data_IF_396901227281
#
_entry.id   IF_396901227281
#
_cell.length_a   1.000
_cell.length_b   1.000
_cell.length_c   1.000
_cell.angle_alpha   90.00
_cell.angle_beta   90.00
_cell.angle_gamma   90.00
#
_symmetry.space_group_name_H-M   'P 1'
#
loop_
_entity.id
_entity.type
_entity.pdbx_description
1 polymer ?
#
# COMPACT_ATOMS: atom_id res chain seq x y z
N UNK A 1 30.85 -18.03 -5.35
CA UNK A 1 30.33 -19.44 -5.75
C UNK A 1 28.92 -18.95 -5.36
N UNK A 2 28.29 -18.76 -4.38
CA UNK A 2 26.80 -18.03 -4.46
C UNK A 2 26.50 -16.79 -4.53
N UNK A 3 27.67 -15.80 -5.04
CA UNK A 3 27.24 -14.56 -5.77
C UNK A 3 27.14 -15.07 -6.71
N UNK A 4 28.10 -15.51 -7.73
CA UNK A 4 28.04 -15.71 -9.08
C UNK A 4 27.22 -16.85 -9.88
N UNK A 5 26.23 -17.62 -8.58
CA UNK A 5 24.77 -18.18 -9.22
C UNK A 5 24.19 -17.85 -9.06
N UNK A 6 23.99 -16.73 -8.34
CA UNK A 6 22.80 -15.18 -8.08
C UNK A 6 23.36 -14.34 -9.42
N UNK A 7 24.13 -14.17 -10.10
CA UNK A 7 24.41 -13.23 -11.29
C UNK A 7 23.82 -13.89 -12.52
N UNK A 8 24.34 -15.56 -12.47
CA UNK A 8 23.77 -16.13 -14.06
C UNK A 8 22.15 -16.27 -13.80
N UNK A 9 21.60 -16.42 -12.73
CA UNK A 9 20.06 -16.23 -12.88
C UNK A 9 19.66 -15.05 -12.90
N UNK A 10 20.17 -14.22 -12.50
CA UNK A 10 20.15 -12.83 -12.54
C UNK A 10 19.87 -12.26 -14.46
N UNK A 11 20.77 -12.52 -14.88
CA UNK A 11 21.35 -12.17 -16.49
C UNK A 11 20.27 -13.46 -17.04
N UNK A 12 20.04 -14.55 -16.99
CA UNK A 12 19.13 -15.28 -17.58
C UNK A 12 17.90 -14.91 -17.29
N UNK A 13 17.01 -14.37 -16.18
CA UNK A 13 16.50 -13.82 -16.07
C UNK A 13 15.56 -12.33 -17.20
N UNK A 14 16.88 -11.57 -16.98
CA UNK A 14 17.21 -10.56 -17.72
C UNK A 14 17.06 -10.84 -19.20
N UNK A 15 17.36 -11.62 -20.05
CA UNK A 15 17.80 -12.37 -21.16
C UNK A 15 16.32 -12.38 -21.55
N UNK A 16 15.64 -13.01 -20.72
CA UNK A 16 14.12 -13.94 -20.60
C UNK A 16 13.10 -13.01 -21.11
N UNK A 17 13.27 -12.12 -20.34
CA UNK A 17 12.33 -10.76 -19.83
C UNK A 17 12.80 -10.32 -21.14
N UNK A 18 13.98 -9.68 -21.87
CA UNK A 18 13.82 -9.56 -22.83
C UNK A 18 13.79 -9.62 -24.43
N UNK A 19 13.64 -11.02 -24.20
CA UNK A 19 13.24 -11.95 -25.14
C UNK A 19 12.16 -12.28 -25.38
N UNK A 20 11.14 -12.45 -24.86
CA UNK A 20 9.40 -11.68 -24.32
C UNK A 20 9.00 -10.49 -24.49
N UNK A 21 9.68 -9.76 -24.80
CA UNK A 21 9.08 -8.21 -24.61
C UNK A 21 8.15 -7.69 -23.30
N UNK A 22 8.87 -8.32 -22.58
CA UNK A 22 8.19 -7.92 -20.95
C UNK A 22 8.96 -6.87 -20.59
N UNK A 23 7.98 -5.85 -19.82
CA UNK A 23 8.84 -5.02 -19.13
C UNK A 23 8.79 -5.02 -17.64
N UNK A 24 10.28 -4.98 -16.75
CA UNK A 24 9.61 -5.17 -15.32
C UNK A 24 9.12 -3.77 -14.86
N UNK A 25 8.04 -3.82 -14.03
CA UNK A 25 8.25 -2.69 -13.50
C UNK A 25 9.19 -1.54 -12.72
N UNK A 26 10.19 -2.30 -12.30
CA UNK A 26 11.93 -1.46 -11.55
C UNK A 26 12.46 -0.91 -13.01
N UNK A 27 12.07 -1.31 -13.96
CA UNK A 27 12.55 -0.64 -15.10
C UNK A 27 11.99 0.24 -15.79
N UNK A 28 10.43 0.83 -15.20
CA UNK A 28 9.76 2.07 -16.00
C UNK A 28 10.30 3.55 -16.23
N UNK A 29 11.00 3.74 -14.69
CA UNK A 29 11.71 4.87 -15.15
C UNK A 29 12.78 5.08 -15.13
N UNK A 30 13.23 4.06 -15.26
CA UNK A 30 14.79 4.04 -16.81
C UNK A 30 14.25 4.30 -18.11
N UNK A 31 13.47 3.18 -18.84
CA UNK A 31 12.73 3.44 -19.69
C UNK A 31 12.05 4.43 -19.91
N UNK A 32 11.36 5.20 -19.22
CA UNK A 32 10.98 6.67 -19.19
C UNK A 32 12.23 7.66 -19.42
N UNK A 33 13.07 7.51 -18.63
CA UNK A 33 14.23 9.10 -18.65
C UNK A 33 14.49 8.36 -20.33
N UNK A 34 14.76 7.50 -20.56
CA UNK A 34 15.83 7.23 -22.00
C UNK A 34 14.83 7.90 -23.06
N UNK A 35 13.30 7.93 -22.91
CA UNK A 35 12.47 7.70 -23.80
C UNK A 35 11.87 9.55 -23.62
N UNK A 36 12.01 10.14 -22.46
CA UNK A 36 11.12 11.27 -22.30
C UNK A 36 11.57 12.38 -23.36
N UNK A 37 12.60 12.54 -23.50
CA UNK A 37 13.17 13.56 -24.79
C UNK A 37 12.99 13.10 -26.18
N UNK A 38 12.66 12.10 -26.37
CA UNK A 38 12.11 11.40 -27.65
C UNK A 38 10.70 11.91 -28.44
N UNK A 39 9.72 11.78 -27.00
CA UNK A 39 8.73 11.95 -27.11
C UNK A 39 8.04 13.34 -27.52
N UNK A 40 8.36 14.41 -26.96
CA UNK A 40 8.40 15.88 -27.25
C UNK A 40 7.21 16.56 -26.62
N UNK A 41 6.74 15.22 -25.52
CA UNK A 41 5.39 15.73 -24.80
C UNK A 41 5.61 16.74 -23.87
N UNK A 42 6.74 17.04 -23.54
CA UNK A 42 7.09 18.13 -22.63
C UNK A 42 8.14 18.82 -23.02
N UNK A 43 8.35 19.04 -24.05
CA UNK A 43 8.72 20.51 -24.55
C UNK A 43 8.08 21.75 -24.74
N UNK A 44 8.79 22.93 -23.92
CA UNK A 44 8.55 24.36 -22.88
C UNK A 44 7.36 24.06 -22.09
N UNK A 45 7.34 22.63 -21.00
CA UNK A 45 5.94 22.56 -20.35
C UNK A 45 6.90 23.63 -19.29
N UNK A 46 6.09 23.61 -17.84
CA UNK A 46 5.96 24.23 -16.91
C UNK A 46 5.70 22.94 -15.90
N UNK A 47 6.54 23.00 -15.43
CA UNK A 47 5.96 21.83 -14.14
C UNK A 47 6.25 22.17 -12.67
N UNK A 48 5.95 21.83 -11.82
CA UNK A 48 5.96 21.59 -10.89
C UNK A 48 5.30 20.54 -9.92
N UNK A 49 6.52 19.94 -9.12
CA UNK A 49 6.87 18.66 -8.52
C UNK A 49 6.92 19.08 -6.68
N UNK A 50 6.01 18.64 -6.32
CA UNK A 50 5.56 19.36 -4.60
C UNK A 50 5.35 17.85 -4.22
N UNK A 51 5.62 18.45 -2.41
CA UNK A 51 5.30 16.92 -1.34
C UNK A 51 6.75 15.86 -1.31
N UNK A 52 7.64 16.10 -2.26
CA UNK A 52 8.55 15.02 -2.35
C UNK A 52 9.24 15.15 -0.85
N UNK A 53 9.71 14.37 -0.09
CA UNK A 53 11.21 14.35 1.04
C UNK A 53 12.45 13.87 -0.31
N UNK A 54 12.61 12.87 -0.73
CA UNK A 54 13.38 12.52 -1.66
C UNK A 54 13.18 12.16 -2.93
N UNK A 55 14.31 11.55 -3.59
CA UNK A 55 13.83 10.92 -4.81
C UNK A 55 14.72 9.72 -5.36
N UNK A 56 14.53 8.82 -5.85
CA UNK A 56 15.24 7.52 -6.29
C UNK A 56 15.99 8.08 -6.99
N UNK A 57 17.07 6.70 -7.63
CA UNK A 57 18.32 7.63 -8.27
C UNK A 57 17.55 7.35 -9.91
N UNK A 58 16.52 6.54 -9.69
CA UNK A 58 15.91 6.53 -11.29
C UNK A 58 14.78 7.69 -11.13
N UNK A 59 14.15 8.08 -10.29
CA UNK A 59 13.57 9.52 -10.34
C UNK A 59 14.27 11.17 -10.61
N UNK A 60 15.24 11.20 -10.22
CA UNK A 60 16.71 11.51 -10.21
C UNK A 60 16.96 11.95 -11.94
N UNK A 61 17.05 10.66 -12.68
CA UNK A 61 17.46 10.45 -13.60
C UNK A 61 16.63 11.14 -14.66
N UNK A 62 15.14 10.87 -14.19
CA UNK A 62 14.06 11.41 -15.16
C UNK A 62 13.84 13.17 -14.89
N UNK A 63 14.00 13.33 -13.59
CA UNK A 63 14.30 15.31 -13.54
C UNK A 63 15.08 15.58 -14.69
N UNK A 64 16.25 14.88 -14.92
CA UNK A 64 17.60 15.54 -15.38
C UNK A 64 17.42 15.41 -16.90
N UNK A 65 16.77 14.66 -17.36
CA UNK A 65 16.34 14.62 -18.84
C UNK A 65 15.29 15.37 -19.00
N UNK A 66 14.51 15.33 -18.22
CA UNK A 66 13.19 16.55 -17.90
C UNK A 66 13.97 17.93 -17.92
N UNK A 67 14.50 18.44 -17.11
CA UNK A 67 15.52 19.76 -17.42
C UNK A 67 16.28 19.95 -18.46
N UNK A 68 16.27 19.31 -19.14
CA UNK A 68 17.32 19.62 -20.57
C UNK A 68 16.12 20.00 -21.90
N UNK A 69 14.91 19.79 -21.33
CA UNK A 69 13.28 19.92 -22.43
C UNK A 69 12.62 20.65 -22.21
N UNK A 70 11.87 20.46 -20.86
CA UNK A 70 11.11 21.85 -20.11
C UNK A 70 11.82 23.31 -20.19
N UNK A 71 10.69 24.03 -20.08
CA UNK A 71 10.73 25.24 -19.99
C UNK A 71 11.79 25.93 -18.60
N UNK A 72 10.51 25.71 -17.83
CA UNK A 72 10.76 25.66 -16.13
C UNK A 72 10.41 24.35 -15.37
N UNK A 73 11.16 24.28 -14.73
CA UNK A 73 10.65 23.36 -13.06
C UNK A 73 11.22 24.01 -11.94
N UNK A 74 9.64 23.44 -11.46
CA UNK A 74 9.59 24.14 -9.74
C UNK A 74 9.27 22.94 -8.90
N UNK A 75 10.27 22.91 -8.02
CA UNK A 75 10.59 21.59 -7.01
C UNK A 75 10.19 22.24 -5.97
N UNK A 76 9.69 21.57 -4.68
CA UNK A 76 9.37 22.06 -3.56
C UNK A 76 10.11 20.80 -2.62
N UNK A 77 11.04 21.66 -1.94
CA UNK A 77 11.60 20.56 -0.79
C UNK A 77 11.11 21.49 0.82
N UNK A 78 10.71 20.46 1.83
CA UNK A 78 10.89 21.25 2.97
C UNK A 78 12.35 21.08 4.05
N UNK A 79 12.42 22.02 4.20
CA UNK A 79 13.70 21.89 4.56
C UNK A 79 14.08 23.25 5.77
N UNK A 80 14.57 23.46 7.18
CA UNK A 80 15.11 24.44 7.86
C UNK A 80 16.35 25.24 7.03
N UNK A 81 17.47 24.49 6.77
CA UNK A 81 18.57 25.22 6.04
C UNK A 81 18.68 24.51 4.98
N UNK A 82 19.88 25.21 3.83
CA UNK A 82 20.16 24.35 3.05
C UNK A 82 21.47 23.25 2.50
N UNK A 83 21.81 23.58 3.58
CA UNK A 83 23.38 23.44 4.15
C UNK A 83 23.15 21.98 4.79
N UNK A 84 24.12 21.10 4.66
CA UNK A 84 24.29 19.79 5.74
C UNK A 84 25.20 20.48 6.85
N UNK A 85 24.68 20.96 7.98
CA UNK A 85 25.41 20.78 9.30
C UNK A 85 25.72 20.01 9.85
N UNK A 86 25.02 18.82 10.05
CA UNK A 86 25.01 18.35 11.03
C UNK A 86 24.64 16.73 10.63
N UNK A 87 24.86 15.62 11.18
CA UNK A 87 24.79 14.36 11.03
C UNK A 87 23.90 13.83 10.99
N UNK A 88 23.63 12.53 10.64
CA UNK A 88 22.22 12.27 9.84
C UNK A 88 21.53 11.91 11.24
N UNK A 89 22.00 11.96 12.37
CA UNK A 89 21.31 11.65 13.82
C UNK A 89 20.85 12.37 14.33
N UNK A 90 21.76 13.82 13.93
CA UNK A 90 21.13 15.27 14.50
C UNK A 90 20.57 16.26 13.99
N UNK A 91 19.86 15.64 12.68
CA UNK A 91 19.59 16.57 11.70
C UNK A 91 18.16 16.10 11.23
N UNK A 92 16.80 16.43 11.68
CA UNK A 92 15.51 15.97 10.89
C UNK A 92 15.44 16.12 9.89
N UNK A 93 15.86 17.21 8.92
CA UNK A 93 16.38 17.29 7.43
C UNK A 93 17.46 17.20 6.76
N UNK A 94 17.98 16.27 7.38
CA UNK A 94 19.36 15.82 6.62
C UNK A 94 19.05 15.16 5.25
N UNK A 95 18.02 14.31 4.58
CA UNK A 95 17.81 13.74 3.60
C UNK A 95 16.81 14.41 3.14
N UNK A 96 16.44 15.51 3.70
CA UNK A 96 15.68 16.67 2.22
C UNK A 96 17.10 17.70 1.62
N UNK A 97 17.90 17.73 2.66
CA UNK A 97 19.09 18.47 2.54
C UNK A 97 20.27 17.91 1.47
N UNK A 98 19.66 16.84 1.48
CA UNK A 98 20.74 15.70 0.48
C UNK A 98 19.70 15.92 -0.94
N UNK A 99 18.60 15.84 -0.69
CA UNK A 99 17.72 16.11 -1.79
C UNK A 99 18.01 17.29 -2.39
N UNK A 100 17.70 18.42 -2.10
CA UNK A 100 18.58 19.66 -2.44
C UNK A 100 19.65 19.90 -3.44
N UNK A 101 20.63 19.47 -2.45
CA UNK A 101 21.89 19.42 -3.17
C UNK A 101 22.20 19.02 -4.12
N UNK A 102 21.34 17.68 -4.79
CA UNK A 102 21.45 16.40 -5.44
C UNK A 102 20.50 17.09 -6.72
N UNK A 103 19.74 17.81 -6.36
CA UNK A 103 18.52 18.48 -7.31
C UNK A 103 19.84 20.06 -7.97
N UNK A 104 20.35 20.45 -6.78
CA UNK A 104 21.27 21.14 -7.29
C UNK A 104 22.51 20.97 -8.35
N UNK A 105 22.92 19.57 -8.71
CA UNK A 105 23.74 19.30 -9.14
C UNK A 105 23.49 18.78 -10.25
N UNK A 106 22.45 18.10 -10.42
CA UNK A 106 21.76 17.58 -11.85
C UNK A 106 21.35 18.63 -12.31
N UNK A 107 20.66 20.13 -11.80
CA UNK A 107 19.99 20.76 -12.83
C UNK A 107 21.21 22.54 -12.82
N UNK A 108 22.17 22.04 -12.94
CA UNK A 108 23.22 23.00 -12.37
C UNK A 108 22.91 24.69 -11.93
N UNK A 109 21.68 24.26 -10.72
CA UNK A 109 20.90 25.56 -10.30
C UNK A 109 22.05 25.97 -9.31
N UNK A 110 22.32 27.33 -9.48
CA UNK A 110 23.33 28.44 -8.44
C UNK A 110 22.68 28.37 -7.07
N UNK A 111 23.12 28.34 -5.98
CA UNK A 111 22.76 28.14 -4.82
C UNK A 111 21.94 29.84 -4.19
N UNK A 112 22.66 30.48 -4.88
CA UNK A 112 21.56 31.84 -4.99
C UNK A 112 20.45 32.03 -5.28
N UNK A 113 20.29 31.31 -6.59
CA UNK A 113 19.25 31.25 -7.06
C UNK A 113 17.19 30.41 -6.67
N UNK A 114 17.67 29.79 -5.39
CA UNK A 114 17.21 29.10 -4.84
C UNK A 114 15.67 30.06 -4.29
N UNK A 115 14.51 29.90 -4.42
CA UNK A 115 13.24 30.22 -3.65
C UNK A 115 13.09 30.33 -2.60
N UNK A 116 13.32 30.88 -1.14
CA UNK A 116 12.97 30.37 -0.04
C UNK A 116 11.48 30.79 0.52
N UNK A 117 10.60 30.52 0.63
CA UNK A 117 9.64 30.54 1.16
C UNK A 117 9.65 30.39 2.49
N UNK A 118 9.99 31.73 3.42
CA UNK A 118 9.82 31.93 5.27
C UNK A 118 8.62 31.88 5.81
N UNK A 119 7.63 32.93 4.97
CA UNK A 119 6.37 33.02 5.66
C UNK A 119 5.42 31.96 6.13
N UNK A 120 5.26 32.05 7.84
CA UNK A 120 4.60 30.70 8.41
C UNK A 120 2.92 31.36 7.70
N UNK A 121 2.22 30.76 6.79
CA UNK A 121 0.73 30.84 6.40
C UNK A 121 -0.27 30.00 7.64
N UNK A 122 0.23 28.46 7.18
CA UNK A 122 0.01 27.31 7.99
C UNK A 122 -0.60 27.71 9.82
N UNK A 123 0.17 28.49 10.34
CA UNK A 123 -0.46 28.31 12.14
C UNK A 123 -0.49 30.09 12.19
N UNK A 124 -1.84 30.07 13.12
CA UNK A 124 -2.36 31.49 12.88
C UNK A 124 -1.70 31.62 14.53
N UNK A 125 -1.53 30.75 15.16
CA UNK A 125 -1.04 30.94 16.84
C UNK A 125 0.54 31.23 16.96
N UNK A 126 0.84 31.93 17.76
CA UNK A 126 2.44 32.22 17.59
C UNK A 126 2.90 31.27 18.39
N UNK A 127 2.33 30.60 19.41
CA UNK A 127 2.43 29.10 20.14
C UNK A 127 2.96 28.40 19.48
N UNK A 128 1.99 28.31 18.00
CA UNK A 128 2.03 26.77 17.28
C UNK A 128 3.55 27.62 16.39
N UNK A 129 3.16 28.44 15.99
CA UNK A 129 4.91 29.04 14.93
C UNK A 129 6.00 28.54 15.77
N UNK A 130 6.49 29.21 17.18
CA UNK A 130 7.28 28.91 17.96
C UNK A 130 7.49 27.47 18.10
N UNK A 131 6.73 26.51 17.85
CA UNK A 131 6.64 24.78 18.53
C UNK A 131 7.26 24.36 16.89
N UNK A 132 6.89 24.80 15.97
CA UNK A 132 6.99 23.98 14.74
C UNK A 132 8.16 24.62 13.91
N UNK A 133 8.61 25.84 14.36
CA UNK A 133 10.24 26.26 14.13
C UNK A 133 11.52 25.59 14.92
N UNK A 134 10.49 25.19 16.53
CA UNK A 134 11.70 25.00 17.64
C UNK A 134 11.83 24.09 18.06
N UNK A 135 11.00 22.76 17.51
CA UNK A 135 10.88 21.62 18.60
C UNK A 135 11.80 21.03 18.47
N UNK A 136 12.50 20.92 18.10
CA UNK A 136 14.10 20.05 17.40
C UNK A 136 15.60 21.03 17.57
N UNK A 137 15.07 22.38 18.21
CA UNK A 137 16.13 22.70 18.00
C UNK A 137 16.92 22.55 19.89
N UNK A 138 18.41 22.73 18.94
CA UNK A 138 19.68 22.43 20.08
C UNK A 138 20.36 23.58 19.78
N UNK A 139 20.73 24.25 21.33
CA UNK A 139 20.12 24.54 22.22
C UNK A 139 18.24 24.50 22.44
N UNK A 140 17.36 24.13 22.86
CA UNK A 140 16.00 24.34 22.85
C UNK A 140 15.64 26.22 23.34
N UNK A 141 14.91 25.97 22.50
CA UNK A 141 14.18 27.58 22.44
C UNK A 141 13.14 27.32 23.24
N UNK A 142 12.87 28.42 24.18
CA UNK A 142 11.34 28.41 25.36
C UNK A 142 10.68 29.09 24.79
N UNK A 143 9.27 28.95 24.92
CA UNK A 143 7.88 30.18 24.36
C UNK A 143 7.94 31.09 26.21
N UNK A 144 7.94 32.20 25.87
CA UNK A 144 7.34 32.90 26.50
C UNK A 144 6.19 33.58 26.72
N UNK A 145 5.09 33.21 25.82
CA UNK A 145 3.57 33.56 25.99
C UNK A 145 2.66 32.90 26.35
N UNK A 146 1.48 33.41 26.93
CA UNK A 146 0.74 32.47 27.17
C UNK A 146 -0.10 31.51 26.04
N UNK A 147 -0.15 29.75 26.55
CA UNK A 147 -0.28 28.52 25.91
C UNK A 147 -1.63 28.52 26.23
N UNK A 148 -2.33 28.32 25.25
CA UNK A 148 -3.80 28.33 25.13
C UNK A 148 -4.23 27.53 24.28
N UNK A 149 -3.35 27.03 23.37
CA UNK A 149 -4.12 25.74 22.25
C UNK A 149 -3.35 24.85 21.55
N UNK A 150 -1.97 24.26 22.97
CA UNK A 150 -1.42 23.33 23.12
C UNK A 150 -1.74 23.27 24.35
N UNK A 151 -2.20 21.60 24.32
CA UNK A 151 -2.41 20.89 25.28
C UNK A 151 -1.65 19.37 24.96
N UNK A 152 -0.93 18.84 26.73
CA UNK A 152 -0.29 17.65 26.73
C UNK A 152 -1.29 17.35 27.68
N UNK A 153 -1.69 15.93 27.21
CA UNK A 153 -2.26 15.04 28.07
C UNK A 153 -1.36 12.95 28.26
N UNK A 154 -1.33 13.31 29.33
CA UNK A 154 -1.09 11.87 29.65
C UNK A 154 -1.98 10.63 30.03
N UNK A 155 -1.86 9.89 29.16
CA UNK A 155 -3.35 8.74 29.79
C UNK A 155 -2.42 7.47 29.74
N UNK A 156 -3.33 6.45 31.26
CA UNK A 156 -3.01 5.58 32.08
C UNK A 156 -2.77 4.29 30.66
N UNK A 157 -3.51 4.37 29.81
CA UNK A 157 -3.56 3.22 28.60
C UNK A 157 -4.00 4.03 27.70
N UNK A 158 -4.11 2.95 26.36
CA UNK A 158 -4.57 3.53 25.34
C UNK A 158 -6.18 3.78 25.06
N UNK A 159 -6.79 2.94 25.41
CA UNK A 159 -8.54 3.59 25.80
C UNK A 159 -8.65 4.67 26.78
N UNK A 160 -8.51 5.20 27.23
CA UNK A 160 -8.52 6.31 28.17
C UNK A 160 -7.87 7.15 27.39
N UNK A 161 -6.80 7.13 26.47
CA UNK A 161 -6.14 7.90 25.54
C UNK A 161 -7.09 8.54 24.36
N UNK A 162 -7.31 7.12 23.91
CA UNK A 162 -8.76 7.42 22.86
C UNK A 162 -9.94 8.28 23.21
N UNK A 163 -10.67 7.60 24.49
CA UNK A 163 -11.76 8.37 24.92
C UNK A 163 -11.85 9.75 25.56
N UNK A 164 -10.39 10.41 26.19
CA UNK A 164 -10.49 11.59 26.36
C UNK A 164 -10.17 12.51 25.16
N UNK A 165 -9.19 12.34 24.21
CA UNK A 165 -9.46 12.90 22.82
C UNK A 165 -11.17 13.08 22.22
N UNK A 166 -11.95 11.50 22.34
CA UNK A 166 -12.89 11.64 22.09
C UNK A 166 -14.23 13.00 22.71
N UNK A 167 -13.92 13.03 24.03
CA UNK A 167 -14.56 13.72 25.01
C UNK A 167 -14.14 15.40 24.68
N UNK A 168 -13.01 15.70 23.92
CA UNK A 168 -12.35 16.68 23.34
C UNK A 168 -13.00 17.21 22.30
N UNK A 169 -12.92 16.35 21.46
CA UNK A 169 -13.79 16.49 20.02
C UNK A 169 -14.98 16.39 20.59
N UNK A 170 -15.90 15.97 21.16
CA UNK A 170 -17.21 16.49 21.41
C UNK A 170 -17.52 18.08 21.93
N UNK A 171 -16.38 18.05 22.94
CA UNK A 171 -16.56 19.50 23.55
C UNK A 171 -15.90 20.97 22.75
N UNK A 172 -15.06 20.69 21.88
CA UNK A 172 -14.80 21.48 20.11
C UNK A 172 -15.78 21.74 19.32
N UNK A 173 -16.74 20.77 18.88
CA UNK A 173 -17.88 20.97 18.35
C UNK A 173 -19.17 21.46 18.77
N UNK A 174 -19.35 20.92 20.34
CA UNK A 174 -20.35 21.68 20.80
C UNK A 174 -19.76 22.90 21.58
N UNK A 175 -19.07 23.09 22.21
CA UNK A 175 -18.77 24.56 22.77
C UNK A 175 -17.88 25.64 22.02
N UNK A 176 -17.34 25.21 21.14
CA UNK A 176 -16.77 26.30 20.44
C UNK A 176 -17.04 26.39 18.87
N UNK A 177 -18.02 25.42 18.36
CA UNK A 177 -18.46 25.32 17.34
C UNK A 177 -17.78 25.13 15.70
N UNK A 178 -16.87 24.41 16.00
CA UNK A 178 -15.96 23.18 15.11
C UNK A 178 -16.82 22.32 14.42
N UNK A 179 -16.31 21.90 13.19
CA UNK A 179 -17.03 20.86 12.05
C UNK A 179 -16.41 19.39 12.79
N UNK A 180 -16.99 18.82 12.46
CA UNK A 180 -16.00 17.38 12.57
C UNK A 180 -14.99 17.13 11.83
N UNK A 181 -15.15 18.03 10.51
CA UNK A 181 -14.13 17.90 9.30
C UNK A 181 -13.04 18.63 9.57
N UNK A 182 -13.18 19.52 10.62
CA UNK A 182 -12.02 20.57 10.78
C UNK A 182 -11.14 19.76 11.85
N UNK A 183 -11.45 18.75 12.25
CA UNK A 183 -10.94 17.49 13.23
C UNK A 183 -9.89 17.25 12.72
N UNK A 184 -8.46 16.62 12.74
CA UNK A 184 -7.94 15.33 12.24
C UNK A 184 -7.14 14.54 13.28
N UNK A 185 -7.36 13.60 13.81
CA UNK A 185 -6.65 12.93 15.01
C UNK A 185 -5.34 11.96 13.99
N UNK A 186 -4.37 12.02 14.61
CA UNK A 186 -2.89 11.80 13.91
C UNK A 186 -2.44 10.58 14.94
N UNK A 187 -2.08 9.75 14.24
CA UNK A 187 -1.19 8.58 15.22
C UNK A 187 -0.51 7.58 14.34
N UNK A 188 1.16 7.57 15.43
CA UNK A 188 2.07 7.26 14.48
C UNK A 188 1.69 5.64 13.67
N UNK A 189 1.09 4.81 14.44
CA UNK A 189 0.59 3.58 14.37
C UNK A 189 -0.69 2.96 14.39
N UNK A 190 -1.79 3.40 12.99
CA UNK A 190 -3.19 3.30 12.71
C UNK A 190 -3.88 1.78 13.17
N UNK A 191 -2.89 0.68 12.85
CA UNK A 191 -3.41 -0.25 13.06
C UNK A 191 -3.71 -0.90 14.21
N UNK A 192 -2.95 -0.21 15.35
CA UNK A 192 -3.25 -0.18 16.69
C UNK A 192 -4.28 0.40 17.31
N UNK A 193 -4.56 1.43 16.55
CA UNK A 193 -5.65 2.55 17.34
C UNK A 193 -7.02 2.40 16.83
N UNK A 194 -7.03 1.83 15.44
CA UNK A 194 -8.15 1.99 14.33
C UNK A 194 -9.05 1.28 14.61
N UNK A 195 -9.14 0.27 15.89
CA UNK A 195 -10.50 -0.40 16.12
C UNK A 195 -11.43 -0.16 17.41
N UNK A 196 -9.96 0.66 18.41
CA UNK A 196 -10.36 1.53 19.63
C UNK A 196 -11.10 2.72 19.24
N UNK A 197 -10.44 3.41 18.39
CA UNK A 197 -11.27 4.58 17.70
C UNK A 197 -12.51 4.50 16.73
N UNK A 198 -12.93 3.45 16.27
CA UNK A 198 -14.13 3.20 15.82
C UNK A 198 -15.28 2.54 17.31
N UNK A 199 -14.36 2.15 17.70
CA UNK A 199 -15.33 2.11 18.98
C UNK A 199 -15.81 2.89 19.70
N UNK A 200 -14.69 3.55 20.21
CA UNK A 200 -15.11 5.02 21.32
C UNK A 200 -15.77 5.92 20.73
N UNK A 201 -15.48 6.24 19.35
CA UNK A 201 -16.01 7.49 18.65
C UNK A 201 -17.49 6.68 17.93
N UNK A 202 -17.71 5.68 17.61
CA UNK A 202 -19.86 5.30 17.70
C UNK A 202 -19.97 5.50 19.27
N UNK A 203 -19.56 4.91 20.33
CA UNK A 203 -19.77 5.45 21.69
C UNK A 203 -20.17 6.87 21.60
N UNK A 204 -19.70 7.63 21.30
CA UNK A 204 -19.72 9.20 21.57
C UNK A 204 -20.57 10.08 20.16
N UNK A 205 -21.16 9.10 19.18
CA UNK A 205 -21.16 10.00 18.22
C UNK A 205 -20.80 10.47 17.18
N UNK A 206 -19.42 10.15 16.93
CA UNK A 206 -18.03 11.05 16.37
C UNK A 206 -18.15 10.30 15.12
N UNK A 207 -18.42 11.04 14.22
CA UNK A 207 -18.19 10.34 12.37
C UNK A 207 -16.55 10.40 12.32
N UNK A 208 -16.34 9.27 11.91
CA UNK A 208 -14.71 9.39 11.77
C UNK A 208 -14.84 8.70 10.23
N UNK A 209 -13.83 9.42 9.49
CA UNK A 209 -13.05 8.33 8.41
C UNK A 209 -11.55 7.87 8.87
N UNK A 210 -11.36 6.72 8.51
CA UNK A 210 -9.93 6.20 9.14
C UNK A 210 -9.72 5.15 7.96
N UNK A 211 -8.74 5.98 7.60
CA UNK A 211 -7.44 5.71 6.73
C UNK A 211 -6.69 3.81 6.63
N UNK A 212 -7.54 2.99 6.91
CA UNK A 212 -7.09 1.70 6.86
C UNK A 212 -7.72 1.04 5.75
N UNK A 213 -6.18 0.21 5.42
CA UNK A 213 -6.11 -1.22 3.88
C UNK A 213 -7.22 -1.95 4.78
N UNK A 214 -8.41 -2.42 4.11
CA UNK A 214 -9.35 -3.55 4.89
C UNK A 214 -8.83 -4.72 3.74
N UNK A 215 -8.47 -5.58 4.86
CA UNK A 215 -7.88 -7.35 4.04
C UNK A 215 -9.23 -7.39 3.40
N UNK A 216 -9.90 -7.66 2.38
CA UNK A 216 -10.83 -8.35 1.66
C UNK A 216 -10.62 -9.94 1.85
N UNK A 217 -9.65 -10.27 1.85
CA UNK A 217 -8.80 -11.80 1.87
C UNK A 217 -10.42 -12.46 2.41
N UNK A 218 -10.95 -12.09 3.43
CA UNK A 218 -11.57 -12.81 4.76
C UNK A 218 -13.35 -12.56 4.53
N UNK A 219 -13.42 -11.97 3.02
CA UNK A 219 -14.68 -11.75 2.47
C UNK A 219 -15.17 -13.18 1.74
N UNK A 220 -16.23 -13.85 1.60
CA UNK A 220 -16.58 -15.36 1.40
C UNK A 220 -16.54 -15.17 0.04
N UNK A 221 -17.09 -14.45 -0.53
CA UNK A 221 -16.74 -14.19 -1.80
C UNK A 221 -15.76 -13.73 -2.58
N UNK A 222 -14.83 -13.34 -1.86
CA UNK A 222 -12.92 -13.18 -2.65
C UNK A 222 -12.67 -14.47 -1.87
N UNK A 223 -12.73 -15.11 -1.19
CA UNK A 223 -12.42 -16.70 -0.89
C UNK A 223 -12.94 -17.19 -1.85
N UNK A 224 -13.60 -17.64 -2.22
CA UNK A 224 -14.79 -18.07 -3.52
C UNK A 224 -13.48 -17.93 -4.59
N UNK A 225 -13.41 -17.00 -5.23
CA UNK A 225 -13.16 -16.13 -6.37
C UNK A 225 -11.34 -16.74 -6.26
N UNK A 226 -10.93 -16.49 -5.01
CA UNK A 226 -9.29 -17.57 -4.76
C UNK A 226 -9.78 -18.33 -4.50
N UNK A 227 -10.25 -19.89 -4.22
CA UNK A 227 -10.21 -20.90 -4.00
C UNK A 227 -10.62 -21.57 -5.57
N UNK A 228 -11.10 -20.76 -6.42
CA UNK A 228 -11.34 -21.07 -7.72
C UNK A 228 -10.15 -20.55 -8.42
N UNK A 229 -9.05 -19.98 -8.44
CA UNK A 229 -8.01 -19.77 -9.48
C UNK A 229 -6.59 -20.80 -8.66
N UNK A 230 -7.04 -21.08 -7.34
CA UNK A 230 -6.40 -21.86 -6.49
C UNK A 230 -6.26 -23.50 -7.06
N UNK A 231 -7.54 -24.04 -7.42
CA UNK A 231 -8.15 -25.49 -7.74
C UNK A 231 -6.95 -25.40 -9.37
N UNK A 232 -7.23 -24.36 -10.17
CA UNK A 232 -6.33 -24.06 -11.30
C UNK A 232 -5.09 -24.16 -11.28
N UNK A 233 -4.24 -23.58 -10.26
CA UNK A 233 -2.91 -23.31 -10.15
C UNK A 233 -2.47 -24.58 -9.51
N UNK A 234 -2.99 -25.01 -8.53
CA UNK A 234 -2.64 -26.18 -7.17
C UNK A 234 -2.90 -27.48 -7.85
N UNK A 235 -3.27 -27.60 -9.23
CA UNK A 235 -3.34 -28.82 -9.76
C UNK A 235 -4.72 -29.73 -8.81
N UNK A 236 -6.11 -29.20 -8.85
CA UNK A 236 -7.04 -29.79 -7.63
C UNK A 236 -6.42 -30.53 -6.84
N UNK A 237 -5.68 -29.66 -5.67
CA UNK A 237 -5.28 -30.48 -4.36
C UNK A 237 -6.71 -30.52 -3.63
N UNK A 238 -6.74 -31.75 -2.39
CA UNK A 238 -7.64 -31.97 -1.41
C UNK A 238 -8.29 -30.17 -0.79
N UNK A 239 -6.88 -29.83 -0.79
CA UNK A 239 -6.97 -28.46 0.45
C UNK A 239 -8.04 -27.30 -0.38
N UNK A 240 -7.91 -27.37 -1.98
CA UNK A 240 -8.01 -25.90 -2.70
C UNK A 240 -9.55 -26.41 -3.34
N UNK A 241 -10.16 -27.77 -3.33
CA UNK A 241 -11.18 -27.97 -3.97
C UNK A 241 -12.48 -27.86 -2.54
N UNK A 242 -11.98 -28.55 -1.22
CA UNK A 242 -12.45 -28.39 -0.46
C UNK A 242 -13.03 -26.87 0.13
N UNK A 243 -11.70 -25.71 0.16
CA UNK A 243 -11.56 -24.59 0.50
C UNK A 243 -12.73 -23.91 -0.44
N UNK A 244 -12.84 -23.99 -1.76
CA UNK A 244 -14.17 -23.66 -2.84
C UNK A 244 -15.18 -24.18 -2.12
N UNK A 245 -15.45 -25.42 -2.21
CA UNK A 245 -16.93 -26.05 -0.88
C UNK A 245 -17.05 -25.25 -0.43
N UNK A 246 -16.28 -25.43 0.68
CA UNK A 246 -17.02 -24.81 2.52
C UNK A 246 -17.13 -23.41 1.92
N UNK A 247 -16.92 -22.49 1.01
CA UNK A 247 -17.05 -21.22 0.52
C UNK A 247 -18.51 -20.99 1.24
N UNK A 248 -19.70 -22.03 0.90
CA UNK A 248 -20.98 -22.28 0.76
C UNK A 248 -22.01 -21.72 -0.80
N UNK A 249 -20.82 -21.51 -1.53
CA UNK A 249 -21.43 -20.68 -2.96
C UNK A 249 -21.84 -22.05 -3.40
N UNK A 250 -21.38 -23.21 -3.22
CA UNK A 250 -21.58 -24.33 -3.97
C UNK A 250 -22.12 -25.42 -3.05
N UNK A 251 -23.51 -25.84 -3.60
CA UNK A 251 -24.58 -26.33 -3.05
C UNK A 251 -24.28 -28.20 -3.50
N UNK A 252 -23.68 -28.48 -2.51
CA UNK A 252 -24.00 -30.15 -2.66
C UNK A 252 -24.82 -30.58 -0.75
N UNK A 253 -25.09 -31.84 -1.90
CA UNK A 253 -25.58 -32.97 -0.39
C UNK A 253 -24.39 -33.48 0.32
N UNK A 254 -24.92 -33.43 1.58
CA UNK A 254 -23.96 -34.22 2.30
C UNK A 254 -22.51 -34.32 2.65
N UNK A 255 -22.22 -33.07 2.11
CA UNK A 255 -20.90 -31.89 2.09
C UNK A 255 -19.71 -32.93 2.89
N UNK A 256 -20.18 -33.78 4.82
CA UNK A 256 -19.46 -34.10 5.08
C UNK A 256 -18.97 -35.74 4.58
N UNK A 257 -20.15 -36.58 4.21
CA UNK A 257 -20.20 -37.69 3.63
C UNK A 257 -19.02 -37.47 2.49
N UNK A 258 -19.58 -36.70 1.39
CA UNK A 258 -18.51 -36.19 0.57
C UNK A 258 -17.07 -36.20 0.86
N UNK A 259 -16.51 -35.45 1.52
CA UNK A 259 -15.63 -34.93 2.43
C UNK A 259 -14.58 -36.16 2.82
N UNK A 260 -15.47 -37.19 3.50
CA UNK A 260 -15.08 -38.46 4.05
C UNK A 260 -14.63 -39.33 2.64
N UNK A 261 -15.13 -39.33 1.50
CA UNK A 261 -15.52 -40.20 0.52
C UNK A 261 -14.05 -39.36 -0.40
N UNK A 262 -14.00 -38.37 -0.46
CA UNK A 262 -12.72 -37.84 -1.41
C UNK A 262 -11.28 -38.25 -0.16
N UNK A 263 -11.46 -38.12 0.69
CA UNK A 263 -9.77 -38.48 2.02
C UNK A 263 -10.38 -39.88 1.86
N UNK A 264 -10.85 -40.63 2.32
CA UNK A 264 -11.04 -42.35 2.09
C UNK A 264 -10.20 -42.92 0.33
N UNK A 265 -10.50 -41.86 -0.42
CA UNK A 265 -10.36 -42.55 -2.00
C UNK A 265 -8.92 -41.59 -2.82
N UNK A 266 -8.20 -40.54 -1.47
CA UNK A 266 -7.30 -39.98 -1.72
C UNK A 266 -7.45 -39.35 -3.63
N UNK A 267 -8.73 -38.63 -3.62
CA UNK A 267 -9.25 -37.91 -4.72
C UNK A 267 -8.50 -36.68 -4.41
N UNK A 268 -7.41 -36.43 -5.33
CA UNK A 268 -7.13 -35.35 -5.60
C UNK A 268 -6.09 -35.22 -7.84
N UNK A 269 -5.84 -34.10 -8.08
CA UNK A 269 -5.21 -34.27 -9.48
C UNK A 269 -6.46 -34.64 -10.22
N UNK A 270 -6.02 -35.53 -11.24
CA UNK A 270 -6.25 -35.70 -12.49
C UNK A 270 -7.82 -36.60 -12.17
N UNK A 271 -7.81 -37.41 -10.59
CA UNK A 271 -8.99 -38.14 -10.25
C UNK A 271 -10.27 -37.31 -9.94
N UNK A 272 -10.42 -35.65 -10.29
CA UNK A 272 -11.20 -34.60 -10.46
C UNK A 272 -12.11 -34.89 -11.58
N UNK A 273 -11.61 -35.30 -12.62
CA UNK A 273 -12.03 -34.74 -13.99
C UNK A 273 -11.80 -35.53 -14.87
N UNK A 274 -10.62 -36.93 -14.60
CA UNK A 274 -10.91 -37.64 -15.72
C UNK A 274 -12.04 -38.31 -16.37
N UNK A 275 -12.69 -39.06 -15.12
CA UNK A 275 -13.82 -40.05 -15.38
C UNK A 275 -14.72 -40.35 -14.01
N UNK A 276 -15.54 -40.92 -13.76
CA UNK A 276 -16.18 -40.53 -13.04
C UNK A 276 -16.20 -41.96 -12.18
N UNK A 277 -15.96 -41.62 -10.95
CA UNK A 277 -15.75 -42.48 -9.74
C UNK A 277 -16.43 -43.74 -9.80
N UNK A 278 -15.85 -44.69 -9.14
CA UNK A 278 -16.81 -46.00 -9.53
C UNK A 278 -15.65 -46.97 -8.46
N UNK A 279 -15.06 -46.20 -7.16
CA UNK A 279 -14.73 -47.03 -6.03
C UNK A 279 -15.27 -47.59 -5.23
N UNK A 280 -16.97 -47.69 -5.02
CA UNK A 280 -17.65 -48.34 -4.65
C UNK A 280 -18.59 -49.02 -5.01
N UNK A 281 -18.24 -50.59 -5.70
CA UNK A 281 -19.07 -51.57 -6.39
C UNK A 281 -19.74 -52.19 -4.99
N UNK A 282 -19.59 -52.38 -3.90
CA UNK A 282 -19.47 -52.99 -3.03
C UNK A 282 -20.62 -52.59 -1.65
N UNK A 283 -20.96 -51.04 -1.18
CA UNK A 283 -21.48 -50.89 -0.40
C UNK A 283 -22.34 -49.74 -0.68
N UNK A 284 -23.60 -50.18 -0.37
CA UNK A 284 -25.03 -49.04 -1.08
C UNK A 284 -24.38 -47.63 -1.71
N UNK A 285 -24.23 -47.54 -2.87
CA UNK A 285 -23.62 -45.99 -2.90
C UNK A 285 -24.09 -45.14 -3.06
N UNK A 286 -24.20 -43.57 -2.27
CA UNK A 286 -24.51 -42.88 -2.80
C UNK A 286 -23.48 -42.62 -4.14
N UNK A 287 -24.24 -42.03 -5.14
CA UNK A 287 -23.07 -42.03 -6.38
C UNK A 287 -23.10 -40.29 -6.17
N UNK A 288 -21.75 -39.85 -5.48
CA UNK A 288 -21.12 -38.81 -5.38
C UNK A 288 -20.73 -37.99 -6.64
N UNK A 289 -21.25 -38.79 -7.77
CA UNK A 289 -20.70 -38.45 -9.16
C UNK A 289 -21.52 -37.10 -9.30
N UNK A 290 -22.99 -37.14 -8.94
CA UNK A 290 -23.78 -35.65 -9.21
C UNK A 290 -22.96 -34.42 -8.36
N UNK A 291 -22.48 -34.68 -7.35
CA UNK A 291 -21.72 -33.42 -6.64
C UNK A 291 -20.28 -33.23 -7.16
N UNK A 292 -19.72 -34.57 -7.59
CA UNK A 292 -18.53 -34.29 -8.26
C UNK A 292 -18.49 -33.22 -9.50
N UNK A 293 -19.81 -33.53 -10.38
CA UNK A 293 -20.19 -32.58 -11.72
C UNK A 293 -20.45 -31.24 -11.19
N UNK A 294 -20.99 -30.74 -10.23
CA UNK A 294 -21.28 -29.54 -9.71
C UNK A 294 -20.16 -28.81 -9.78
N UNK A 295 -19.36 -29.92 -9.08
CA UNK A 295 -18.18 -28.77 -8.70
C UNK A 295 -17.09 -28.72 -9.87
N UNK A 296 -17.18 -29.64 -10.24
CA UNK A 296 -15.57 -29.81 -11.57
C UNK A 296 -16.49 -29.32 -12.94
N UNK A 297 -17.12 -29.35 -13.35
CA UNK A 297 -17.99 -29.00 -14.84
C UNK A 297 -17.57 -27.46 -15.31
N UNK A 298 -18.09 -26.42 -14.22
CA UNK A 298 -17.94 -25.19 -14.21
C UNK A 298 -16.52 -24.53 -14.37
N UNK A 299 -15.32 -25.67 -13.38
CA UNK A 299 -14.58 -24.59 -13.49
C UNK A 299 -13.65 -25.56 -14.99
N UNK A 300 -14.08 -26.80 -15.27
CA UNK A 300 -13.33 -27.34 -16.41
C UNK A 300 -13.50 -26.09 -17.72
N UNK A 301 -14.74 -25.94 -18.04
CA UNK A 301 -15.17 -24.61 -18.49
C UNK A 301 -14.20 -23.42 -18.18
N UNK A 302 -14.11 -22.92 -17.23
CA UNK A 302 -13.40 -21.87 -17.32
C UNK A 302 -11.94 -21.94 -17.94
N UNK A 303 -11.50 -22.74 -17.26
CA UNK A 303 -10.08 -23.70 -17.65
C UNK A 303 -10.09 -23.66 -19.39
N UNK A 304 -11.01 -23.81 -19.54
CA UNK A 304 -11.18 -24.22 -21.14
C UNK A 304 -10.93 -22.86 -21.75
N UNK A 305 -12.28 -21.46 -21.49
CA UNK A 305 -12.14 -20.33 -21.81
C UNK A 305 -10.84 -19.42 -21.40
N UNK A 306 -9.91 -19.81 -20.28
CA UNK A 306 -8.92 -18.61 -20.09
C UNK A 306 -7.64 -19.60 -20.91
N UNK A 307 -7.52 -20.84 -21.30
CA UNK A 307 -6.28 -21.36 -22.57
C UNK A 307 -7.19 -20.61 -23.64
N UNK A 308 -8.33 -20.74 -24.59
CA UNK A 308 -8.58 -20.72 -25.56
C UNK A 308 -8.25 -18.58 -25.65
N UNK A 309 -7.93 -17.78 -24.79
CA UNK A 309 -8.04 -16.43 -24.75
C UNK A 309 -6.53 -16.07 -25.02
N UNK A 310 -5.57 -17.59 -24.64
CA UNK A 310 -4.39 -17.13 -24.77
C UNK A 310 -3.86 -16.82 -27.01
N UNK A 311 -4.69 -16.78 -27.56
CA UNK A 311 -4.23 -16.26 -28.50
C UNK A 311 -4.40 -14.95 -29.16
#
# INVERSE_FOLDING_TARGET
AKMNDMLIVYKELEDKITEDNYIDENDLLTILAENVAKSHLFDESVMYIDEFAGFTKQEYSVISELNKIAKEIYITVCTDELRVTKSPEADIFYDNKQTVQTLCNICDIDKDSQIRLQDIHRYKNDELKHLAQNLYAVPYKVYHGDVNHIKLYLAENQYSEVEHVAANIVKLVRDKGYRYSDIAVICRNIDTYASLCKAIFAEYEIPVFIDTKKDITQNLLIKYVISILDILAKNWTYESVFNYVKTGFVQINDEYEFENYCLKWGIQGRKWYEKDWDFERIFGANNFNKQRHIIVDPLIELKNKLSSGRN
#
